data_IF_907603639310
#
_entry.id   IF_907603639310
#
_cell.length_a   1.000
_cell.length_b   1.000
_cell.length_c   1.000
_cell.angle_alpha   90.00
_cell.angle_beta   90.00
_cell.angle_gamma   90.00
#
_symmetry.space_group_name_H-M   'P 1'
#
loop_
_entity.id
_entity.type
_entity.pdbx_description
1 polymer ?
2 polymer ?
3 polymer ?
4 non-polymer ?
5 water ?
#
# COMPACT_ATOMS: atom_id res chain seq x y z
N UNK A 1 -11.07 -18.33 1.02
CA UNK A 1 -11.93 -17.19 0.73
C UNK A 1 -11.75 -16.67 -0.67
N UNK A 2 -12.01 -15.38 -0.86
CA UNK A 2 -11.73 -14.77 -2.16
C UNK A 2 -10.29 -14.28 -2.20
N UNK A 3 -9.82 -14.01 -3.43
CA UNK A 3 -8.42 -13.68 -3.63
C UNK A 3 -8.32 -12.64 -4.73
N UNK A 4 -7.19 -11.94 -4.77
CA UNK A 4 -7.02 -10.91 -5.78
C UNK A 4 -5.59 -10.93 -6.30
N UNK A 5 -5.40 -10.45 -7.53
CA UNK A 5 -4.07 -10.23 -8.07
C UNK A 5 -4.07 -8.82 -8.62
N UNK A 6 -3.02 -8.05 -8.32
CA UNK A 6 -2.97 -6.67 -8.79
C UNK A 6 -1.57 -6.32 -9.23
N UNK A 7 -1.44 -5.53 -10.28
CA UNK A 7 -0.20 -4.97 -10.73
C UNK A 7 -0.37 -3.44 -10.66
N UNK A 8 0.60 -2.78 -9.98
CA UNK A 8 0.61 -1.34 -9.73
C UNK A 8 1.79 -0.74 -10.46
N UNK A 9 1.60 0.44 -11.04
CA UNK A 9 2.65 1.07 -11.86
C UNK A 9 2.64 2.56 -11.56
N UNK A 10 3.83 3.13 -11.39
CA UNK A 10 3.97 4.55 -11.14
C UNK A 10 5.10 5.06 -12.01
N UNK A 11 4.86 6.12 -12.78
CA UNK A 11 5.92 6.84 -13.48
C UNK A 11 5.94 8.28 -13.01
N UNK A 12 7.12 8.83 -12.72
CA UNK A 12 7.21 10.19 -12.18
C UNK A 12 8.26 10.95 -12.98
N UNK A 13 7.85 12.04 -13.63
CA UNK A 13 8.86 12.74 -14.40
C UNK A 13 9.70 13.63 -13.47
N UNK A 14 10.89 14.00 -13.95
CA UNK A 14 11.83 14.79 -13.16
C UNK A 14 12.65 15.65 -14.10
N UNK A 15 12.05 16.70 -14.64
CA UNK A 15 12.73 17.48 -15.68
C UNK A 15 14.06 18.02 -15.16
N UNK A 16 15.06 17.91 -16.01
CA UNK A 16 16.42 18.30 -15.66
C UNK A 16 17.20 17.26 -14.91
N UNK A 17 16.58 16.12 -14.59
CA UNK A 17 17.20 15.08 -13.80
C UNK A 17 16.99 13.74 -14.47
N UNK A 18 17.01 13.74 -15.80
CA UNK A 18 16.94 12.49 -16.55
C UNK A 18 15.51 12.12 -16.91
N UNK A 19 15.34 10.88 -17.28
CA UNK A 19 14.04 10.42 -17.75
C UNK A 19 13.19 9.97 -16.57
N UNK A 20 11.87 9.85 -16.76
CA UNK A 20 10.99 9.52 -15.63
C UNK A 20 11.38 8.21 -14.96
N UNK A 21 11.17 8.17 -13.65
CA UNK A 21 11.39 6.95 -12.90
C UNK A 21 10.14 6.10 -12.98
N UNK A 22 10.31 4.78 -13.16
CA UNK A 22 9.18 3.87 -13.30
C UNK A 22 9.35 2.74 -12.30
N UNK A 23 8.33 2.48 -11.49
CA UNK A 23 8.35 1.42 -10.50
C UNK A 23 7.05 0.64 -10.65
N UNK A 24 7.16 -0.69 -10.71
CA UNK A 24 5.91 -1.45 -10.72
C UNK A 24 6.08 -2.62 -9.78
N UNK A 25 5.00 -2.98 -9.08
CA UNK A 25 5.02 -4.11 -8.16
C UNK A 25 3.76 -4.94 -8.42
N UNK A 26 3.84 -6.22 -8.12
CA UNK A 26 2.69 -7.13 -8.26
C UNK A 26 2.38 -7.74 -6.90
N UNK A 27 1.09 -7.87 -6.61
CA UNK A 27 0.59 -8.42 -5.36
C UNK A 27 -0.38 -9.56 -5.64
N UNK A 28 -0.34 -10.59 -4.81
CA UNK A 28 -1.48 -11.50 -4.67
C UNK A 28 -2.01 -11.27 -3.27
N UNK A 29 -3.29 -10.92 -3.15
CA UNK A 29 -3.86 -10.52 -1.84
C UNK A 29 -2.96 -9.42 -1.27
N UNK A 30 -2.49 -9.54 -0.03
CA UNK A 30 -1.60 -8.56 0.57
C UNK A 30 -0.13 -9.00 0.56
N UNK A 31 0.25 -9.87 -0.38
CA UNK A 31 1.62 -10.37 -0.49
C UNK A 31 2.29 -9.83 -1.75
N UNK A 32 3.34 -9.05 -1.58
CA UNK A 32 4.14 -8.61 -2.72
C UNK A 32 4.88 -9.80 -3.32
N UNK A 33 4.87 -9.94 -4.65
CA UNK A 33 5.59 -11.07 -5.22
C UNK A 33 6.52 -10.72 -6.39
N UNK A 34 6.40 -9.55 -7.01
CA UNK A 34 7.37 -9.17 -8.05
C UNK A 34 7.56 -7.67 -7.97
N UNK A 35 8.73 -7.21 -8.42
CA UNK A 35 9.00 -5.79 -8.49
C UNK A 35 9.93 -5.45 -9.66
N UNK A 36 9.81 -4.23 -10.13
CA UNK A 36 10.72 -3.74 -11.18
C UNK A 36 10.93 -2.25 -10.93
N UNK A 37 12.18 -1.80 -10.96
CA UNK A 37 12.48 -0.38 -10.77
C UNK A 37 13.45 0.05 -11.86
N UNK A 38 13.06 1.07 -12.65
CA UNK A 38 13.90 1.49 -13.78
C UNK A 38 15.22 2.08 -13.32
N UNK A 39 15.33 2.49 -12.07
CA UNK A 39 16.62 3.03 -11.60
C UNK A 39 17.55 1.96 -11.03
N UNK A 40 17.12 0.71 -10.98
CA UNK A 40 18.00 -0.35 -10.47
C UNK A 40 19.22 -0.53 -11.37
N UNK A 41 20.27 -1.13 -10.79
CA UNK A 41 21.54 -1.27 -11.49
C UNK A 41 21.38 -1.88 -12.88
N UNK A 42 20.73 -3.06 -12.94
CA UNK A 42 20.45 -3.73 -14.22
C UNK A 42 18.98 -4.13 -14.19
N UNK A 43 18.08 -3.24 -14.56
CA UNK A 43 16.65 -3.45 -14.24
C UNK A 43 16.09 -4.72 -14.86
N UNK A 44 15.57 -5.58 -13.99
CA UNK A 44 14.81 -6.75 -14.40
C UNK A 44 13.67 -6.89 -13.42
N UNK A 45 12.68 -7.64 -13.78
CA UNK A 45 11.60 -7.94 -12.82
C UNK A 45 12.20 -8.98 -11.87
N UNK A 46 12.04 -8.76 -10.59
CA UNK A 46 12.64 -9.64 -9.60
C UNK A 46 11.58 -10.29 -8.72
N UNK A 47 11.81 -11.53 -8.30
CA UNK A 47 10.89 -12.16 -7.36
C UNK A 47 11.00 -11.56 -5.97
N UNK A 48 9.86 -11.52 -5.28
CA UNK A 48 9.83 -11.09 -3.89
C UNK A 48 9.08 -12.08 -3.01
N UNK A 49 8.65 -13.20 -3.55
CA UNK A 49 8.01 -14.25 -2.76
C UNK A 49 8.61 -15.59 -3.14
N UNK A 50 8.76 -16.52 -2.19
CA UNK A 50 9.41 -17.79 -2.53
C UNK A 50 8.68 -18.59 -3.58
N UNK A 51 7.35 -18.51 -3.63
CA UNK A 51 6.58 -19.34 -4.53
C UNK A 51 6.60 -18.89 -5.98
N UNK A 52 7.12 -17.70 -6.27
CA UNK A 52 7.27 -17.30 -7.66
C UNK A 52 8.66 -17.61 -8.20
N UNK A 53 9.61 -17.97 -7.34
CA UNK A 53 10.97 -18.17 -7.81
C UNK A 53 11.07 -19.35 -8.77
N UNK A 54 10.16 -20.33 -8.65
CA UNK A 54 10.19 -21.51 -9.51
C UNK A 54 9.83 -21.20 -10.97
N UNK A 55 9.26 -20.04 -11.26
CA UNK A 55 9.01 -19.71 -12.65
C UNK A 55 10.33 -19.64 -13.42
N UNK A 56 10.29 -20.07 -14.67
CA UNK A 56 11.50 -20.27 -15.45
C UNK A 56 12.04 -18.98 -16.02
N UNK A 57 13.23 -19.08 -16.62
CA UNK A 57 13.86 -17.89 -17.22
C UNK A 57 13.01 -17.21 -18.27
N UNK A 58 12.18 -17.93 -19.02
CA UNK A 58 11.40 -17.26 -20.04
C UNK A 58 10.27 -16.45 -19.42
N UNK A 59 9.82 -16.81 -18.24
CA UNK A 59 8.83 -16.05 -17.50
C UNK A 59 9.43 -14.72 -17.14
N UNK A 60 10.61 -14.75 -16.56
CA UNK A 60 11.32 -13.56 -16.17
C UNK A 60 11.68 -12.65 -17.33
N UNK A 61 12.11 -13.25 -18.42
CA UNK A 61 12.39 -12.54 -19.62
C UNK A 61 11.16 -11.81 -20.16
N UNK A 62 10.05 -12.49 -20.25
CA UNK A 62 8.87 -11.91 -20.77
C UNK A 62 8.40 -10.73 -19.85
N UNK A 63 8.38 -10.98 -18.57
CA UNK A 63 7.96 -9.98 -17.60
C UNK A 63 8.81 -8.74 -17.67
N UNK A 64 10.10 -8.94 -17.79
CA UNK A 64 11.00 -7.82 -17.87
C UNK A 64 10.76 -6.99 -19.13
N UNK A 65 10.52 -7.67 -20.22
CA UNK A 65 10.23 -7.03 -21.48
C UNK A 65 8.96 -6.16 -21.36
N UNK A 66 7.97 -6.70 -20.72
CA UNK A 66 6.71 -6.01 -20.53
C UNK A 66 6.91 -4.77 -19.67
N UNK A 67 7.68 -4.91 -18.60
CA UNK A 67 7.94 -3.81 -17.75
C UNK A 67 8.67 -2.68 -18.50
N UNK A 68 9.67 -3.07 -19.28
CA UNK A 68 10.38 -2.03 -20.01
C UNK A 68 9.48 -1.37 -21.04
N UNK A 69 8.61 -2.16 -21.69
CA UNK A 69 7.69 -1.58 -22.67
C UNK A 69 6.72 -0.63 -21.99
N UNK A 70 6.22 -1.00 -20.80
CA UNK A 70 5.31 -0.11 -20.09
C UNK A 70 6.02 1.17 -19.65
N UNK A 71 7.27 1.05 -19.21
CA UNK A 71 8.04 2.26 -18.85
C UNK A 71 8.12 3.21 -20.04
N UNK A 72 8.38 2.68 -21.24
CA UNK A 72 8.50 3.55 -22.40
C UNK A 72 7.16 4.16 -22.79
N UNK A 73 6.09 3.37 -22.76
CA UNK A 73 4.79 3.96 -23.11
C UNK A 73 4.39 5.03 -22.08
N UNK A 74 4.75 4.83 -20.81
CA UNK A 74 4.45 5.85 -19.81
C UNK A 74 5.23 7.12 -20.06
N UNK A 75 6.49 7.01 -20.53
CA UNK A 75 7.24 8.23 -20.85
C UNK A 75 6.55 8.99 -21.97
N UNK A 76 6.07 8.29 -22.99
CA UNK A 76 5.32 8.92 -24.06
C UNK A 76 4.03 9.54 -23.53
N UNK A 77 3.32 8.81 -22.67
CA UNK A 77 2.07 9.31 -22.12
C UNK A 77 2.27 10.56 -21.26
N UNK A 78 3.35 10.63 -20.48
CA UNK A 78 3.60 11.85 -19.70
C UNK A 78 3.76 13.06 -20.62
N UNK A 79 4.44 12.88 -21.76
CA UNK A 79 4.55 14.00 -22.71
C UNK A 79 3.19 14.34 -23.31
N UNK A 80 2.40 13.32 -23.65
CA UNK A 80 1.06 13.57 -24.19
C UNK A 80 0.21 14.33 -23.18
N UNK A 81 0.25 13.92 -21.92
CA UNK A 81 -0.65 14.53 -20.95
C UNK A 81 -0.30 15.99 -20.70
N UNK A 82 0.98 16.36 -20.83
CA UNK A 82 1.31 17.79 -20.78
C UNK A 82 0.53 18.56 -21.84
N UNK A 83 0.39 17.98 -23.03
CA UNK A 83 -0.36 18.66 -24.07
C UNK A 83 -1.84 18.73 -23.71
N UNK A 84 -2.40 17.59 -23.26
CA UNK A 84 -3.84 17.54 -23.00
C UNK A 84 -4.25 18.54 -21.93
N UNK A 85 -3.38 18.81 -20.96
CA UNK A 85 -3.72 19.71 -19.87
C UNK A 85 -3.04 21.06 -20.00
N UNK A 86 -2.44 21.33 -21.15
CA UNK A 86 -1.83 22.65 -21.41
C UNK A 86 -0.81 23.00 -20.33
N UNK A 87 0.03 22.03 -19.97
CA UNK A 87 0.99 22.23 -18.88
C UNK A 87 2.40 22.49 -19.40
N UNK A 88 3.16 23.23 -18.59
CA UNK A 88 4.58 23.49 -18.84
C UNK A 88 5.41 22.22 -18.72
N UNK A 89 6.55 22.20 -19.41
CA UNK A 89 7.49 21.09 -19.27
C UNK A 89 8.40 21.22 -18.04
N UNK A 90 8.16 22.23 -17.19
CA UNK A 90 9.06 22.49 -16.08
C UNK A 90 8.79 21.59 -14.88
N UNK A 91 7.57 21.13 -14.70
CA UNK A 91 7.17 20.49 -13.47
C UNK A 91 7.25 18.96 -13.51
N UNK A 92 7.23 18.37 -12.31
CA UNK A 92 7.16 16.93 -12.16
C UNK A 92 5.70 16.49 -12.16
N UNK A 93 5.41 15.45 -12.92
CA UNK A 93 4.06 14.90 -12.98
C UNK A 93 4.09 13.40 -12.76
N UNK A 94 2.93 12.83 -12.41
CA UNK A 94 2.86 11.44 -11.98
C UNK A 94 1.79 10.72 -12.79
N UNK A 95 2.11 9.54 -13.30
CA UNK A 95 1.11 8.66 -13.91
C UNK A 95 1.05 7.36 -13.11
N UNK A 96 -0.16 6.95 -12.72
CA UNK A 96 -0.34 5.70 -11.98
C UNK A 96 -1.33 4.83 -12.73
N UNK A 97 -1.10 3.52 -12.68
CA UNK A 97 -2.02 2.56 -13.29
C UNK A 97 -2.08 1.33 -12.41
N UNK A 98 -3.29 0.77 -12.26
CA UNK A 98 -3.44 -0.51 -11.57
C UNK A 98 -4.35 -1.37 -12.42
N UNK A 99 -4.07 -2.68 -12.48
CA UNK A 99 -5.03 -3.58 -13.10
C UNK A 99 -4.96 -4.94 -12.41
N UNK A 100 -5.97 -5.77 -12.64
CA UNK A 100 -5.93 -7.08 -11.99
C UNK A 100 -7.35 -7.63 -11.84
N UNK A 101 -7.45 -8.69 -11.04
CA UNK A 101 -8.70 -9.42 -11.00
C UNK A 101 -8.96 -9.89 -9.57
N UNK A 102 -10.23 -10.07 -9.24
CA UNK A 102 -10.67 -10.73 -8.00
C UNK A 102 -11.36 -12.04 -8.38
N UNK A 103 -11.12 -13.10 -7.61
CA UNK A 103 -11.79 -14.38 -7.80
C UNK A 103 -12.41 -14.82 -6.48
N UNK A 104 -13.49 -15.60 -6.57
CA UNK A 104 -14.12 -16.12 -5.38
C UNK A 104 -13.51 -17.43 -4.96
N UNK A 105 -14.09 -18.08 -3.95
CA UNK A 105 -13.50 -19.34 -3.45
C UNK A 105 -13.40 -20.45 -4.49
N UNK A 106 -14.34 -20.52 -5.41
CA UNK A 106 -14.28 -21.50 -6.49
C UNK A 106 -13.30 -21.12 -7.60
N UNK A 107 -12.66 -19.96 -7.50
CA UNK A 107 -11.73 -19.51 -8.52
C UNK A 107 -12.37 -18.80 -9.69
N UNK A 108 -13.66 -18.53 -9.65
CA UNK A 108 -14.32 -17.84 -10.75
C UNK A 108 -14.09 -16.33 -10.63
N UNK A 109 -13.99 -15.66 -11.78
CA UNK A 109 -13.84 -14.21 -11.80
C UNK A 109 -14.99 -13.53 -11.09
N UNK A 110 -14.65 -12.67 -10.11
CA UNK A 110 -15.64 -11.82 -9.47
C UNK A 110 -15.70 -10.47 -10.16
N UNK A 111 -14.54 -9.89 -10.45
CA UNK A 111 -14.51 -8.71 -11.31
C UNK A 111 -13.08 -8.39 -11.67
N UNK A 112 -12.94 -7.62 -12.73
CA UNK A 112 -11.63 -7.19 -13.22
C UNK A 112 -11.52 -5.69 -13.10
N UNK A 113 -10.28 -5.18 -13.16
CA UNK A 113 -9.98 -3.75 -12.96
C UNK A 113 -8.89 -3.32 -13.92
N UNK A 114 -9.00 -2.08 -14.41
CA UNK A 114 -7.89 -1.42 -15.11
C UNK A 114 -8.16 0.06 -14.98
N UNK A 115 -7.35 0.78 -14.19
CA UNK A 115 -7.67 2.19 -14.00
C UNK A 115 -6.40 3.00 -13.83
N UNK A 116 -6.49 4.28 -14.18
CA UNK A 116 -5.32 5.16 -14.25
C UNK A 116 -5.62 6.46 -13.52
N UNK A 117 -4.55 7.12 -13.03
CA UNK A 117 -4.63 8.44 -12.43
C UNK A 117 -3.50 9.32 -12.94
N UNK A 118 -3.78 10.61 -13.12
CA UNK A 118 -2.73 11.56 -13.47
C UNK A 118 -2.63 12.59 -12.37
N UNK A 119 -1.41 12.80 -11.87
CA UNK A 119 -1.17 13.70 -10.74
C UNK A 119 -2.14 13.40 -9.58
N UNK A 120 -2.36 12.13 -9.30
CA UNK A 120 -3.11 11.74 -8.12
C UNK A 120 -4.62 11.80 -8.28
N UNK A 121 -5.12 12.15 -9.45
CA UNK A 121 -6.56 12.27 -9.71
C UNK A 121 -7.01 11.22 -10.73
N UNK A 122 -8.18 10.61 -10.49
CA UNK A 122 -8.79 9.70 -11.47
C UNK A 122 -8.64 10.27 -12.89
N UNK A 123 -8.23 9.41 -13.82
CA UNK A 123 -8.09 9.79 -15.22
C UNK A 123 -9.07 8.96 -16.05
N UNK A 124 -8.80 7.67 -16.25
CA UNK A 124 -9.75 6.83 -17.00
C UNK A 124 -9.78 5.47 -16.35
N UNK A 125 -10.97 4.84 -16.36
CA UNK A 125 -11.09 3.55 -15.70
C UNK A 125 -11.95 2.63 -16.55
N UNK A 126 -11.57 1.36 -16.62
CA UNK A 126 -12.45 0.38 -17.25
C UNK A 126 -13.64 0.09 -16.34
N UNK A 127 -14.84 0.09 -16.91
CA UNK A 127 -16.04 -0.18 -16.13
C UNK A 127 -16.12 -1.67 -15.79
N UNK A 128 -16.95 -2.00 -14.80
CA UNK A 128 -17.07 -3.40 -14.37
C UNK A 128 -17.50 -4.33 -15.51
N UNK A 129 -18.23 -3.82 -16.51
CA UNK A 129 -18.62 -4.66 -17.65
C UNK A 129 -17.44 -5.10 -18.50
N UNK A 130 -16.25 -4.54 -18.27
CA UNK A 130 -15.05 -4.84 -19.03
C UNK A 130 -15.23 -4.50 -20.50
N UNK A 131 -16.12 -3.58 -20.82
CA UNK A 131 -16.33 -3.26 -22.22
C UNK A 131 -16.42 -1.78 -22.49
N UNK A 132 -16.52 -0.94 -21.47
CA UNK A 132 -16.69 0.50 -21.65
C UNK A 132 -15.82 1.21 -20.62
N UNK A 133 -15.65 2.53 -20.80
CA UNK A 133 -14.73 3.33 -19.99
C UNK A 133 -15.46 4.46 -19.30
N UNK A 134 -14.93 4.85 -18.14
CA UNK A 134 -15.32 6.09 -17.47
C UNK A 134 -14.13 7.04 -17.50
N UNK A 135 -14.30 8.16 -18.19
CA UNK A 135 -13.28 9.22 -18.27
C UNK A 135 -13.64 10.35 -17.32
N UNK A 136 -12.66 10.84 -16.57
CA UNK A 136 -12.92 11.83 -15.52
C UNK A 136 -13.06 13.25 -16.04
N UNK A 137 -12.54 13.58 -17.22
CA UNK A 137 -12.55 14.96 -17.70
C UNK A 137 -12.39 14.94 -19.21
N UNK A 138 -12.34 16.14 -19.83
CA UNK A 138 -12.30 16.15 -21.29
C UNK A 138 -10.97 15.65 -21.84
N UNK A 139 -9.90 15.76 -21.06
CA UNK A 139 -8.62 15.18 -21.48
C UNK A 139 -8.74 13.66 -21.57
N UNK A 140 -9.25 13.03 -20.51
CA UNK A 140 -9.44 11.59 -20.53
C UNK A 140 -10.43 11.15 -21.61
N UNK A 141 -11.36 12.04 -22.01
CA UNK A 141 -12.26 11.63 -23.08
C UNK A 141 -11.50 11.45 -24.39
N UNK A 142 -10.37 12.13 -24.57
CA UNK A 142 -9.57 11.93 -25.77
C UNK A 142 -8.94 10.55 -25.74
N UNK A 143 -8.40 10.15 -24.59
CA UNK A 143 -7.88 8.79 -24.48
C UNK A 143 -9.00 7.78 -24.68
N UNK A 144 -10.19 8.07 -24.15
CA UNK A 144 -11.31 7.14 -24.29
C UNK A 144 -11.63 6.90 -25.76
N UNK A 145 -11.70 7.98 -26.54
CA UNK A 145 -11.96 7.85 -27.97
C UNK A 145 -10.88 7.00 -28.64
N UNK A 146 -9.61 7.23 -28.28
CA UNK A 146 -8.49 6.47 -28.84
C UNK A 146 -8.59 4.99 -28.49
N UNK A 147 -8.89 4.69 -27.23
CA UNK A 147 -8.94 3.30 -26.79
C UNK A 147 -10.16 2.58 -27.31
N UNK A 148 -11.26 3.31 -27.51
CA UNK A 148 -12.42 2.70 -28.17
C UNK A 148 -12.08 2.36 -29.63
N UNK A 149 -11.48 3.31 -30.35
CA UNK A 149 -11.12 3.02 -31.74
C UNK A 149 -10.15 1.85 -31.83
N UNK A 150 -9.24 1.72 -30.86
CA UNK A 150 -8.25 0.64 -30.86
C UNK A 150 -8.76 -0.67 -30.29
N UNK A 151 -9.99 -0.71 -29.77
CA UNK A 151 -10.59 -1.89 -29.15
C UNK A 151 -9.75 -2.39 -27.96
N UNK A 152 -9.29 -1.47 -27.17
CA UNK A 152 -8.46 -1.85 -26.01
C UNK A 152 -9.28 -2.71 -25.05
N UNK A 153 -10.53 -2.34 -24.78
CA UNK A 153 -11.29 -3.04 -23.75
C UNK A 153 -11.49 -4.52 -24.12
N UNK A 154 -11.66 -4.82 -25.41
CA UNK A 154 -11.80 -6.22 -25.82
C UNK A 154 -10.56 -7.04 -25.46
N UNK A 155 -9.37 -6.46 -25.66
CA UNK A 155 -8.15 -7.17 -25.29
C UNK A 155 -8.05 -7.31 -23.78
N UNK A 156 -8.41 -6.26 -23.03
CA UNK A 156 -8.34 -6.34 -21.59
C UNK A 156 -9.32 -7.35 -21.04
N UNK A 157 -10.54 -7.37 -21.60
CA UNK A 157 -11.52 -8.36 -21.12
C UNK A 157 -10.98 -9.77 -21.30
N UNK A 158 -10.33 -10.03 -22.39
CA UNK A 158 -9.79 -11.34 -22.65
C UNK A 158 -8.73 -11.75 -21.64
N UNK A 159 -7.90 -10.80 -21.28
CA UNK A 159 -6.86 -11.02 -20.31
C UNK A 159 -7.46 -11.22 -18.93
N UNK A 160 -8.37 -10.34 -18.55
CA UNK A 160 -8.90 -10.39 -17.19
C UNK A 160 -9.74 -11.63 -16.96
N UNK A 161 -10.46 -12.10 -17.95
CA UNK A 161 -11.26 -13.32 -17.80
C UNK A 161 -10.48 -14.62 -18.01
N UNK A 162 -9.33 -14.52 -18.65
CA UNK A 162 -8.49 -15.62 -18.95
C UNK A 162 -7.22 -15.70 -18.12
N UNK A 163 -6.14 -15.19 -18.65
CA UNK A 163 -4.87 -15.30 -18.02
C UNK A 163 -4.80 -14.80 -16.63
N UNK A 164 -5.46 -13.69 -16.36
CA UNK A 164 -5.39 -13.13 -15.06
C UNK A 164 -5.86 -14.16 -14.03
N UNK A 165 -7.03 -14.69 -14.26
CA UNK A 165 -7.62 -15.63 -13.36
C UNK A 165 -6.84 -16.95 -13.31
N UNK A 166 -6.43 -17.40 -14.46
CA UNK A 166 -5.72 -18.66 -14.57
C UNK A 166 -4.38 -18.59 -13.81
N UNK A 167 -3.63 -17.53 -13.98
CA UNK A 167 -2.36 -17.38 -13.31
C UNK A 167 -2.54 -17.11 -11.81
N UNK A 168 -3.56 -16.34 -11.47
CA UNK A 168 -3.84 -16.20 -10.05
C UNK A 168 -4.10 -17.57 -9.43
N UNK A 169 -4.88 -18.40 -10.08
CA UNK A 169 -5.12 -19.72 -9.55
C UNK A 169 -3.81 -20.51 -9.43
N UNK A 170 -2.93 -20.39 -10.39
CA UNK A 170 -1.64 -21.07 -10.34
C UNK A 170 -0.81 -20.60 -9.13
N UNK A 171 -0.75 -19.28 -8.93
CA UNK A 171 0.00 -18.76 -7.80
C UNK A 171 -0.60 -19.19 -6.47
N UNK A 172 -1.92 -19.23 -6.37
CA UNK A 172 -2.56 -19.60 -5.11
C UNK A 172 -2.20 -21.02 -4.75
N UNK A 173 -2.08 -21.89 -5.74
CA UNK A 173 -1.70 -23.27 -5.48
C UNK A 173 -0.22 -23.39 -5.14
N UNK A 174 0.65 -22.75 -5.92
CA UNK A 174 2.08 -22.81 -5.66
C UNK A 174 2.45 -22.17 -4.32
N UNK A 175 1.76 -21.11 -3.94
CA UNK A 175 2.02 -20.49 -2.66
C UNK A 175 1.02 -20.81 -1.56
N UNK A 176 0.40 -21.99 -1.62
CA UNK A 176 -0.73 -22.25 -0.72
C UNK A 176 -0.31 -22.25 0.75
N UNK A 177 0.95 -22.58 1.05
CA UNK A 177 1.43 -22.55 2.43
C UNK A 177 1.18 -21.20 3.10
N UNK A 178 1.33 -20.11 2.36
CA UNK A 178 1.19 -18.76 2.90
C UNK A 178 -0.02 -18.02 2.37
N UNK A 179 -0.26 -18.10 1.06
CA UNK A 179 -1.38 -17.35 0.48
C UNK A 179 -2.72 -17.87 0.98
N UNK A 180 -2.79 -19.15 1.31
CA UNK A 180 -4.06 -19.70 1.76
C UNK A 180 -4.04 -19.97 3.27
N UNK A 181 -3.21 -19.24 4.02
CA UNK A 181 -3.19 -19.33 5.47
C UNK A 181 -3.51 -17.95 6.03
N UNK A 182 -4.51 -17.88 6.88
CA UNK A 182 -4.83 -16.65 7.58
C UNK A 182 -4.21 -16.74 8.97
N UNK A 183 -3.51 -15.67 9.39
CA UNK A 183 -2.93 -15.62 10.73
C UNK A 183 -3.79 -14.71 11.57
N UNK A 184 -4.45 -15.18 12.62
CA UNK A 184 -5.35 -14.31 13.38
C UNK A 184 -4.58 -13.32 14.22
N UNK A 185 -5.21 -12.22 14.59
CA UNK A 185 -4.53 -11.22 15.41
C UNK A 185 -4.30 -11.70 16.84
N UNK A 186 -3.16 -11.31 17.39
CA UNK A 186 -2.93 -11.39 18.83
C UNK A 186 -3.40 -10.08 19.42
N UNK A 187 -4.30 -10.14 20.40
CA UNK A 187 -4.99 -8.95 20.86
C UNK A 187 -4.76 -8.73 22.34
N UNK A 188 -4.74 -7.45 22.75
CA UNK A 188 -4.74 -7.09 24.16
C UNK A 188 -5.17 -5.63 24.29
N UNK A 189 -5.56 -5.24 25.50
CA UNK A 189 -6.02 -3.89 25.82
C UNK A 189 -5.06 -3.29 26.83
N UNK A 190 -4.58 -2.08 26.55
CA UNK A 190 -3.77 -1.33 27.50
C UNK A 190 -4.56 -0.14 28.05
N UNK A 191 -4.09 0.35 29.20
CA UNK A 191 -4.76 1.39 29.95
C UNK A 191 -3.71 2.42 30.34
N UNK A 192 -3.96 3.68 30.00
CA UNK A 192 -3.03 4.77 30.32
C UNK A 192 -3.81 5.94 30.93
N UNK A 193 -3.71 6.20 32.22
CA UNK A 193 -4.35 7.41 32.77
C UNK A 193 -3.79 8.67 32.11
N UNK A 194 -4.72 9.55 31.73
CA UNK A 194 -4.40 10.87 31.20
C UNK A 194 -4.34 11.90 32.31
N UNK A 195 -5.26 11.76 33.22
CA UNK A 195 -5.42 12.64 34.30
C UNK A 195 -6.17 11.94 35.38
N UNK A 196 -6.44 12.68 36.43
CA UNK A 196 -7.20 12.13 37.48
C UNK A 196 -8.66 11.77 37.10
N UNK A 197 -9.18 12.28 36.03
CA UNK A 197 -10.55 12.04 35.65
C UNK A 197 -10.72 11.23 34.34
N UNK A 198 -9.65 10.89 33.66
CA UNK A 198 -9.78 10.30 32.34
C UNK A 198 -8.62 9.36 32.07
N UNK A 199 -8.88 8.37 31.23
CA UNK A 199 -7.89 7.37 30.91
C UNK A 199 -8.07 6.98 29.45
N UNK A 200 -6.97 6.53 28.83
CA UNK A 200 -7.01 5.99 27.47
C UNK A 200 -7.03 4.46 27.53
N UNK A 201 -7.97 3.87 26.81
CA UNK A 201 -7.97 2.44 26.57
C UNK A 201 -7.58 2.23 25.11
N UNK A 202 -6.61 1.37 24.88
CA UNK A 202 -6.14 1.11 23.52
C UNK A 202 -6.24 -0.38 23.25
N UNK A 203 -6.92 -0.72 22.17
CA UNK A 203 -7.12 -2.10 21.75
C UNK A 203 -6.14 -2.40 20.63
N UNK A 204 -5.31 -3.43 20.82
CA UNK A 204 -4.26 -3.78 19.88
C UNK A 204 -4.59 -5.05 19.14
N UNK A 205 -4.24 -5.09 17.85
CA UNK A 205 -4.25 -6.32 17.07
C UNK A 205 -2.90 -6.39 16.38
N UNK A 206 -2.19 -7.50 16.59
CA UNK A 206 -0.84 -7.65 16.07
C UNK A 206 -0.70 -8.98 15.35
N UNK A 207 0.20 -9.01 14.37
CA UNK A 207 0.63 -10.28 13.81
C UNK A 207 -0.36 -10.97 12.89
N UNK A 208 -1.30 -10.22 12.31
CA UNK A 208 -2.36 -10.83 11.51
C UNK A 208 -2.11 -10.69 10.01
N UNK A 209 -2.75 -11.60 9.25
CA UNK A 209 -2.70 -11.67 7.81
C UNK A 209 -3.99 -12.34 7.39
N UNK A 210 -4.73 -11.82 6.41
CA UNK A 210 -4.41 -10.65 5.59
C UNK A 210 -4.71 -9.35 6.34
N UNK A 211 -4.58 -8.21 5.65
CA UNK A 211 -4.62 -6.93 6.34
C UNK A 211 -6.02 -6.52 6.79
N UNK A 212 -7.06 -6.99 6.09
CA UNK A 212 -8.42 -6.58 6.42
C UNK A 212 -8.78 -7.00 7.85
N UNK A 213 -9.28 -6.03 8.63
CA UNK A 213 -9.63 -6.28 10.03
C UNK A 213 -10.62 -5.21 10.45
N UNK A 214 -11.44 -5.53 11.46
CA UNK A 214 -12.31 -4.52 12.07
C UNK A 214 -12.07 -4.47 13.58
N UNK A 215 -11.75 -3.28 14.08
CA UNK A 215 -11.57 -3.03 15.52
C UNK A 215 -12.53 -1.94 15.91
N UNK A 216 -13.41 -2.23 16.87
CA UNK A 216 -14.40 -1.23 17.26
C UNK A 216 -14.52 -1.23 18.78
N UNK A 217 -14.68 -0.03 19.36
CA UNK A 217 -14.97 0.10 20.78
C UNK A 217 -16.47 0.31 20.95
N UNK A 218 -17.04 -0.35 21.94
CA UNK A 218 -18.42 -0.11 22.36
C UNK A 218 -18.42 0.39 23.78
N UNK A 219 -19.34 1.31 24.08
CA UNK A 219 -19.61 1.77 25.44
C UNK A 219 -21.05 1.41 25.75
N UNK A 220 -21.26 0.63 26.81
CA UNK A 220 -22.58 0.07 27.16
C UNK A 220 -23.23 -0.57 25.94
N UNK A 221 -22.42 -1.16 25.05
CA UNK A 221 -22.95 -1.85 23.88
C UNK A 221 -23.18 -0.99 22.65
N UNK A 222 -22.85 0.29 22.69
CA UNK A 222 -23.04 1.17 21.53
C UNK A 222 -21.69 1.53 20.91
N UNK A 223 -21.62 1.45 19.58
CA UNK A 223 -20.39 1.80 18.87
C UNK A 223 -19.96 3.23 19.16
N UNK A 224 -18.66 3.42 19.37
CA UNK A 224 -18.11 4.72 19.69
C UNK A 224 -17.37 5.30 18.49
N UNK A 225 -18.01 5.25 17.32
CA UNK A 225 -17.32 5.56 16.07
C UNK A 225 -16.69 6.95 16.10
N UNK A 226 -17.43 7.95 16.59
CA UNK A 226 -16.91 9.30 16.50
C UNK A 226 -15.90 9.64 17.60
N UNK A 227 -15.85 8.88 18.69
CA UNK A 227 -14.86 9.12 19.72
C UNK A 227 -13.70 8.12 19.69
N UNK A 228 -13.65 7.23 18.72
CA UNK A 228 -12.55 6.28 18.60
C UNK A 228 -11.45 6.83 17.72
N UNK A 229 -10.20 6.78 18.21
CA UNK A 229 -9.03 7.07 17.42
C UNK A 229 -8.51 5.76 16.82
N UNK A 230 -8.53 5.66 15.48
CA UNK A 230 -8.19 4.44 14.77
C UNK A 230 -7.02 4.71 13.83
N UNK A 231 -5.88 4.03 14.05
CA UNK A 231 -4.75 4.24 13.13
C UNK A 231 -4.92 3.37 11.89
N UNK A 232 -4.30 3.82 10.81
CA UNK A 232 -4.22 3.01 9.61
C UNK A 232 -3.52 1.68 9.89
N UNK A 233 -4.06 0.61 9.30
CA UNK A 233 -3.38 -0.69 9.36
C UNK A 233 -1.99 -0.57 8.77
N UNK A 234 -1.01 -1.14 9.45
CA UNK A 234 0.38 -0.89 9.09
C UNK A 234 1.15 -2.20 9.00
N UNK A 235 2.14 -2.28 8.12
CA UNK A 235 2.89 -3.53 7.95
C UNK A 235 3.93 -3.73 9.04
N UNK A 236 4.03 -4.96 9.55
CA UNK A 236 5.10 -5.22 10.51
C UNK A 236 6.46 -5.37 9.85
N UNK A 237 6.50 -5.71 8.57
CA UNK A 237 7.71 -5.92 7.82
C UNK A 237 8.03 -7.38 7.53
N UNK A 238 7.29 -8.31 8.15
CA UNK A 238 7.47 -9.76 8.14
C UNK A 238 6.24 -10.50 7.61
N UNK A 239 5.54 -9.91 6.67
CA UNK A 239 4.27 -10.40 6.10
C UNK A 239 3.02 -9.99 6.91
N UNK A 240 3.09 -9.77 8.22
CA UNK A 240 1.88 -9.49 9.01
C UNK A 240 1.62 -7.99 9.15
N UNK A 241 0.48 -7.68 9.76
CA UNK A 241 -0.01 -6.32 9.89
C UNK A 241 -0.35 -6.03 11.35
N UNK A 242 -0.51 -4.74 11.66
CA UNK A 242 -0.80 -4.28 13.00
C UNK A 242 -1.85 -3.17 12.95
N UNK A 243 -2.64 -3.06 14.00
CA UNK A 243 -3.59 -1.96 14.09
C UNK A 243 -3.94 -1.74 15.55
N UNK A 244 -4.33 -0.51 15.89
CA UNK A 244 -4.92 -0.26 17.21
C UNK A 244 -6.05 0.75 17.11
N UNK A 245 -6.91 0.73 18.14
CA UNK A 245 -8.05 1.63 18.28
C UNK A 245 -8.07 2.11 19.72
N UNK A 246 -8.30 3.41 19.94
CA UNK A 246 -8.22 3.96 21.30
C UNK A 246 -9.43 4.82 21.59
N UNK A 247 -9.88 4.78 22.86
CA UNK A 247 -10.93 5.68 23.33
C UNK A 247 -10.48 6.31 24.63
N UNK A 248 -10.98 7.52 24.89
CA UNK A 248 -10.79 8.22 26.15
C UNK A 248 -12.03 7.99 26.99
N UNK A 249 -11.84 7.47 28.19
CA UNK A 249 -12.97 7.05 29.00
C UNK A 249 -12.91 7.74 30.36
N UNK A 250 -14.06 8.10 30.92
CA UNK A 250 -14.07 8.65 32.29
C UNK A 250 -13.55 7.63 33.29
N UNK A 251 -12.72 8.10 34.22
CA UNK A 251 -12.15 7.22 35.21
C UNK A 251 -13.25 6.50 35.98
N UNK A 252 -13.06 5.21 36.20
CA UNK A 252 -14.05 4.39 36.86
C UNK A 252 -15.06 3.75 35.93
N UNK A 253 -15.10 4.14 34.65
CA UNK A 253 -16.06 3.57 33.71
C UNK A 253 -15.42 2.58 32.74
N UNK A 254 -14.19 2.14 33.01
CA UNK A 254 -13.48 1.28 32.05
C UNK A 254 -14.24 0.00 31.75
N UNK A 255 -14.95 -0.56 32.73
CA UNK A 255 -15.61 -1.83 32.46
C UNK A 255 -16.84 -1.68 31.59
N UNK A 256 -17.28 -0.45 31.30
CA UNK A 256 -18.38 -0.26 30.38
C UNK A 256 -17.93 -0.30 28.92
N UNK A 257 -16.64 -0.45 28.66
CA UNK A 257 -16.09 -0.43 27.31
C UNK A 257 -15.62 -1.81 26.90
N UNK A 258 -15.91 -2.18 25.66
CA UNK A 258 -15.49 -3.47 25.14
C UNK A 258 -14.94 -3.27 23.73
N UNK A 259 -13.86 -3.97 23.42
CA UNK A 259 -13.24 -3.87 22.11
C UNK A 259 -13.63 -5.11 21.33
N UNK A 260 -14.05 -4.93 20.09
CA UNK A 260 -14.53 -6.02 19.26
C UNK A 260 -13.62 -6.16 18.06
N UNK A 261 -13.18 -7.39 17.81
CA UNK A 261 -12.21 -7.67 16.74
C UNK A 261 -12.82 -8.67 15.79
N UNK A 262 -12.85 -8.33 14.50
CA UNK A 262 -13.29 -9.27 13.47
C UNK A 262 -12.12 -9.47 12.51
N UNK A 263 -11.84 -10.71 12.17
CA UNK A 263 -10.75 -11.00 11.23
C UNK A 263 -11.01 -12.38 10.65
N UNK A 264 -10.63 -12.57 9.38
CA UNK A 264 -10.93 -13.85 8.75
C UNK A 264 -10.22 -15.02 9.42
N UNK A 265 -9.11 -14.77 10.13
CA UNK A 265 -8.43 -15.80 10.90
C UNK A 265 -9.11 -16.21 12.20
N UNK A 266 -10.15 -15.47 12.63
CA UNK A 266 -10.85 -15.79 13.87
C UNK A 266 -12.12 -16.57 13.55
N UNK A 267 -12.34 -17.73 14.18
CA UNK A 267 -13.61 -18.43 13.98
C UNK A 267 -14.82 -17.63 14.44
N UNK A 268 -14.67 -16.83 15.50
CA UNK A 268 -15.73 -15.99 16.03
C UNK A 268 -15.12 -14.63 16.35
N UNK A 269 -15.86 -13.55 16.16
CA UNK A 269 -15.33 -12.24 16.56
C UNK A 269 -15.04 -12.18 18.05
N UNK A 270 -13.97 -11.47 18.39
CA UNK A 270 -13.49 -11.39 19.76
C UNK A 270 -14.06 -10.17 20.46
N UNK A 271 -14.33 -10.33 21.76
CA UNK A 271 -14.70 -9.25 22.66
C UNK A 271 -13.64 -9.19 23.76
N UNK A 272 -13.00 -8.04 23.92
CA UNK A 272 -11.98 -7.85 24.93
C UNK A 272 -12.31 -6.67 25.81
N UNK A 273 -11.85 -6.71 27.05
CA UNK A 273 -11.95 -5.61 27.99
C UNK A 273 -10.59 -5.38 28.62
N UNK A 274 -10.43 -4.23 29.27
CA UNK A 274 -9.23 -4.01 30.05
C UNK A 274 -9.27 -4.91 31.28
N UNK A 275 -8.18 -5.65 31.51
CA UNK A 275 -8.06 -6.51 32.68
C UNK A 275 -7.03 -5.91 33.63
N UNK A 276 -7.43 -5.17 34.68
CA UNK A 276 -6.52 -4.51 35.61
C UNK A 276 -5.50 -5.45 36.27
N UNK B 1 -2.00 22.09 -8.14
CA UNK B 1 -2.10 20.64 -8.13
C UNK B 1 -2.45 20.14 -6.73
N UNK B 2 -3.19 19.03 -6.66
CA UNK B 2 -3.54 18.46 -5.37
C UNK B 2 -2.30 17.92 -4.68
N UNK B 3 -2.20 18.15 -3.37
CA UNK B 3 -1.14 17.59 -2.56
C UNK B 3 -1.76 17.06 -1.28
N UNK B 4 -1.30 15.89 -0.83
CA UNK B 4 -1.81 15.24 0.37
C UNK B 4 -0.63 14.98 1.30
N UNK B 5 -0.80 15.36 2.57
CA UNK B 5 0.33 15.26 3.48
C UNK B 5 0.45 13.86 4.08
N UNK B 6 1.68 13.40 4.33
CA UNK B 6 1.84 12.03 4.84
C UNK B 6 1.31 11.83 6.25
N UNK B 7 0.65 10.70 6.46
CA UNK B 7 0.48 10.14 7.80
C UNK B 7 1.73 9.36 8.14
N UNK B 8 2.17 9.46 9.41
CA UNK B 8 3.46 8.91 9.83
C UNK B 8 3.22 8.06 11.07
N UNK B 9 3.68 6.81 11.05
CA UNK B 9 3.67 5.96 12.24
C UNK B 9 5.07 5.40 12.47
N UNK B 10 5.56 5.47 13.71
CA UNK B 10 6.86 4.92 14.08
C UNK B 10 6.63 3.86 15.15
N UNK B 11 7.18 2.66 14.92
CA UNK B 11 6.81 1.51 15.74
C UNK B 11 7.80 0.38 15.48
N UNK B 12 7.75 -0.62 16.35
CA UNK B 12 8.63 -1.76 16.18
C UNK B 12 7.88 -2.96 15.61
N UNK B 13 8.63 -3.84 14.94
CA UNK B 13 8.00 -5.01 14.33
C UNK B 13 7.41 -5.94 15.39
N UNK B 14 8.17 -6.20 16.45
CA UNK B 14 7.81 -7.04 17.57
C UNK B 14 7.65 -6.19 18.82
N UNK B 15 6.93 -6.68 19.84
CA UNK B 15 6.89 -5.96 21.11
C UNK B 15 8.30 -5.71 21.62
N UNK B 16 8.55 -4.49 22.07
CA UNK B 16 9.92 -4.09 22.39
C UNK B 16 10.35 -4.72 23.70
N UNK B 17 11.53 -5.32 23.72
CA UNK B 17 12.15 -5.81 24.94
C UNK B 17 13.60 -5.33 24.94
N UNK B 18 13.98 -4.56 25.97
CA UNK B 18 15.33 -4.03 26.04
C UNK B 18 16.35 -5.15 25.92
N UNK B 19 17.38 -4.91 25.11
CA UNK B 19 18.41 -5.89 24.83
C UNK B 19 18.05 -6.95 23.81
N UNK B 20 16.81 -7.00 23.32
CA UNK B 20 16.40 -7.97 22.30
C UNK B 20 16.37 -7.29 20.94
N UNK B 21 16.98 -7.93 19.94
CA UNK B 21 17.01 -7.36 18.60
C UNK B 21 15.61 -7.34 17.99
N UNK B 22 15.35 -6.33 17.15
CA UNK B 22 14.01 -5.99 16.71
C UNK B 22 14.16 -5.23 15.39
N UNK B 23 13.07 -4.70 14.86
CA UNK B 23 13.14 -3.78 13.74
C UNK B 23 12.35 -2.53 14.07
N UNK B 24 12.91 -1.38 13.72
CA UNK B 24 12.28 -0.10 13.90
C UNK B 24 11.70 0.33 12.56
N UNK B 25 10.39 0.59 12.52
CA UNK B 25 9.68 0.94 11.29
C UNK B 25 9.24 2.38 11.31
N UNK B 26 9.27 3.02 10.15
CA UNK B 26 8.55 4.27 9.93
C UNK B 26 7.69 4.03 8.71
N UNK B 27 6.36 4.05 8.90
CA UNK B 27 5.40 3.83 7.82
C UNK B 27 4.81 5.18 7.46
N UNK B 28 5.00 5.62 6.22
CA UNK B 28 4.43 6.87 5.74
C UNK B 28 3.39 6.52 4.69
N UNK B 29 2.21 7.11 4.82
CA UNK B 29 1.12 6.72 3.93
C UNK B 29 0.25 7.94 3.64
N UNK B 30 -0.60 7.79 2.63
CA UNK B 30 -1.59 8.79 2.34
C UNK B 30 -1.09 10.04 1.67
N UNK B 31 0.09 10.02 1.07
CA UNK B 31 0.70 11.23 0.56
C UNK B 31 0.74 11.29 -0.96
N UNK B 32 0.82 12.52 -1.46
CA UNK B 32 0.99 12.80 -2.88
C UNK B 32 1.55 14.21 -2.95
N UNK B 33 2.55 14.48 -3.78
CA UNK B 33 3.21 13.56 -4.72
C UNK B 33 4.15 12.61 -4.02
N UNK B 34 4.86 11.81 -4.79
CA UNK B 34 5.54 10.66 -4.22
C UNK B 34 6.92 11.00 -3.65
N UNK B 35 7.51 12.13 -4.05
CA UNK B 35 8.82 12.48 -3.49
C UNK B 35 8.69 12.73 -2.00
N UNK B 36 9.54 12.05 -1.24
CA UNK B 36 9.47 12.15 0.22
C UNK B 36 10.84 11.79 0.74
N UNK B 37 11.23 12.41 1.85
CA UNK B 37 12.49 12.08 2.52
C UNK B 37 12.17 11.60 3.92
N UNK B 38 12.70 10.44 4.27
CA UNK B 38 12.45 9.81 5.56
C UNK B 38 13.80 9.41 6.15
N UNK B 39 14.05 9.83 7.39
CA UNK B 39 15.22 9.40 8.14
C UNK B 39 14.77 8.75 9.44
N UNK B 40 15.49 7.70 9.85
CA UNK B 40 15.32 7.15 11.19
C UNK B 40 16.44 7.71 12.04
N UNK B 41 16.13 8.14 13.26
CA UNK B 41 17.10 8.76 14.16
C UNK B 41 17.25 8.00 15.46
N UNK B 42 18.46 7.99 15.97
CA UNK B 42 18.84 7.38 17.22
C UNK B 42 19.45 8.53 18.00
N UNK B 43 18.87 8.88 19.12
CA UNK B 43 19.34 9.98 19.92
C UNK B 43 19.56 11.22 19.10
N UNK B 44 18.68 11.46 18.14
CA UNK B 44 18.72 12.66 17.34
C UNK B 44 19.61 12.60 16.12
N UNK B 45 20.34 11.51 15.90
CA UNK B 45 21.26 11.41 14.78
C UNK B 45 20.78 10.36 13.80
N UNK B 46 20.93 10.72 12.54
CA UNK B 46 20.48 9.79 11.48
C UNK B 46 21.22 8.35 11.43
N UNK B 47 20.37 7.36 11.40
CA UNK B 47 20.85 5.99 11.31
C UNK B 47 21.27 5.73 9.86
N UNK B 48 22.42 5.08 9.69
CA UNK B 48 23.04 5.00 8.37
C UNK B 48 22.36 3.97 7.47
N UNK B 49 22.13 2.75 7.96
CA UNK B 49 21.68 1.67 7.10
C UNK B 49 20.17 1.52 7.32
N UNK B 50 19.40 2.15 6.43
CA UNK B 50 17.95 2.07 6.49
C UNK B 50 17.46 1.59 5.14
N UNK B 51 16.61 0.57 5.14
CA UNK B 51 16.02 0.02 3.94
C UNK B 51 14.61 0.56 3.75
N UNK B 52 14.10 0.50 2.53
CA UNK B 52 12.69 0.86 2.36
C UNK B 52 12.04 0.00 1.29
N UNK B 53 10.73 -0.10 1.38
CA UNK B 53 9.93 -0.86 0.43
C UNK B 53 9.84 -0.13 -0.90
N UNK B 54 9.35 -0.85 -1.91
CA UNK B 54 9.16 -0.24 -3.22
C UNK B 54 7.87 0.56 -3.24
N UNK B 55 7.92 1.74 -3.84
CA UNK B 55 6.77 2.63 -3.91
C UNK B 55 5.53 1.92 -4.43
N UNK B 56 4.45 2.04 -3.69
CA UNK B 56 3.17 1.48 -4.11
C UNK B 56 2.10 2.46 -3.65
N UNK B 57 0.84 2.15 -3.98
CA UNK B 57 -0.21 3.11 -3.67
C UNK B 57 -1.51 2.40 -3.33
N UNK B 58 -2.38 3.14 -2.65
CA UNK B 58 -3.67 2.66 -2.15
C UNK B 58 -4.77 2.89 -3.19
N UNK B 59 -5.97 2.39 -2.88
CA UNK B 59 -7.06 2.54 -3.85
C UNK B 59 -7.36 4.00 -4.17
N UNK B 60 -7.14 4.90 -3.23
CA UNK B 60 -7.36 6.32 -3.50
C UNK B 60 -6.17 7.00 -4.19
N UNK B 61 -5.20 6.22 -4.66
CA UNK B 61 -4.01 6.66 -5.39
C UNK B 61 -2.93 7.26 -4.51
N UNK B 62 -3.15 7.44 -3.20
CA UNK B 62 -2.08 8.01 -2.40
C UNK B 62 -1.01 6.96 -2.14
N UNK B 63 0.21 7.42 -1.95
CA UNK B 63 1.37 6.53 -1.87
C UNK B 63 1.63 6.06 -0.45
N UNK B 64 2.33 4.93 -0.33
CA UNK B 64 2.81 4.50 0.99
C UNK B 64 4.17 3.84 0.85
N UNK B 65 4.96 3.95 1.92
CA UNK B 65 6.32 3.40 1.98
C UNK B 65 6.60 2.99 3.40
N UNK B 66 7.38 1.91 3.54
CA UNK B 66 7.89 1.47 4.83
C UNK B 66 9.40 1.63 4.82
N UNK B 67 9.92 2.39 5.79
CA UNK B 67 11.35 2.49 6.05
C UNK B 67 11.64 1.70 7.32
N UNK B 68 12.71 0.92 7.31
CA UNK B 68 12.95 0.05 8.47
C UNK B 68 14.45 -0.18 8.67
N UNK B 69 14.79 -0.50 9.91
CA UNK B 69 16.17 -0.84 10.23
C UNK B 69 16.17 -1.78 11.42
N UNK B 70 17.13 -2.71 11.44
CA UNK B 70 17.35 -3.52 12.62
C UNK B 70 17.84 -2.64 13.76
N UNK B 71 17.37 -2.93 14.98
CA UNK B 71 17.85 -2.21 16.15
C UNK B 71 17.60 -3.06 17.37
N UNK B 72 18.31 -2.71 18.45
CA UNK B 72 18.13 -3.36 19.75
C UNK B 72 17.77 -2.27 20.74
N UNK B 73 16.50 -2.15 21.13
CA UNK B 73 16.11 -1.08 22.05
C UNK B 73 16.76 -1.26 23.41
N UNK B 74 17.01 -0.13 24.04
CA UNK B 74 17.51 -0.10 25.41
C UNK B 74 16.67 0.90 26.18
N UNK B 75 16.99 1.05 27.47
CA UNK B 75 16.25 2.00 28.28
C UNK B 75 16.58 3.44 27.91
N UNK B 76 17.81 3.74 27.67
CA UNK B 76 18.22 5.08 27.42
C UNK B 76 18.10 5.65 26.01
N UNK B 77 18.23 4.83 25.00
CA UNK B 77 18.19 5.29 23.65
C UNK B 77 16.83 5.73 23.18
N UNK B 78 16.76 6.87 22.54
CA UNK B 78 15.58 7.46 22.01
C UNK B 78 15.57 7.33 20.48
N UNK B 79 14.48 6.93 19.91
CA UNK B 79 14.37 6.77 18.49
C UNK B 79 13.23 7.62 17.95
N UNK B 80 13.37 8.00 16.70
CA UNK B 80 12.37 8.77 16.03
C UNK B 80 12.43 8.63 14.51
N UNK B 81 11.41 9.11 13.84
CA UNK B 81 11.40 9.22 12.38
C UNK B 81 11.30 10.68 11.99
N UNK B 82 12.10 11.13 11.01
CA UNK B 82 12.01 12.50 10.51
C UNK B 82 11.58 12.50 9.05
N UNK B 83 10.52 13.24 8.74
CA UNK B 83 9.89 13.17 7.44
C UNK B 83 9.86 14.55 6.83
N UNK B 84 10.28 14.66 5.57
CA UNK B 84 10.07 15.90 4.83
C UNK B 84 9.27 15.62 3.56
N UNK B 85 8.42 16.58 3.18
CA UNK B 85 7.50 16.45 2.06
C UNK B 85 7.17 17.86 1.60
N UNK B 86 6.77 17.97 0.33
CA UNK B 86 6.44 19.31 -0.19
C UNK B 86 5.32 19.96 0.64
N UNK B 87 4.46 19.16 1.26
CA UNK B 87 3.35 19.69 2.05
C UNK B 87 3.76 20.22 3.41
N UNK B 88 5.03 20.07 3.80
CA UNK B 88 5.49 20.40 5.15
C UNK B 88 6.43 21.61 5.08
N UNK B 89 6.13 22.65 5.85
CA UNK B 89 7.01 23.82 5.87
C UNK B 89 8.31 23.52 6.59
N UNK B 90 8.35 22.48 7.41
CA UNK B 90 9.58 22.00 8.05
C UNK B 90 9.43 20.52 8.29
N UNK B 91 10.53 19.78 8.41
CA UNK B 91 10.43 18.33 8.65
C UNK B 91 9.65 18.03 9.92
N UNK B 92 8.86 16.96 9.87
CA UNK B 92 8.11 16.52 11.03
C UNK B 92 8.84 15.37 11.70
N UNK B 93 9.05 15.49 13.00
CA UNK B 93 9.70 14.44 13.79
C UNK B 93 8.63 13.75 14.61
N UNK B 94 8.54 12.44 14.50
CA UNK B 94 7.64 11.64 15.31
C UNK B 94 8.49 10.70 16.15
N UNK B 95 8.34 10.77 17.45
CA UNK B 95 9.12 9.96 18.31
C UNK B 95 8.57 8.57 18.48
N UNK B 96 9.41 7.59 18.68
CA UNK B 96 8.95 6.24 18.91
C UNK B 96 8.46 6.12 20.34
N UNK B 97 7.24 5.63 20.51
CA UNK B 97 6.64 5.42 21.82
C UNK B 97 6.26 3.94 21.87
N UNK B 98 6.93 3.17 22.71
CA UNK B 98 6.66 1.73 22.58
C UNK B 98 5.23 1.33 23.00
N UNK B 99 4.35 2.30 23.29
CA UNK B 99 2.93 2.04 23.52
C UNK B 99 2.06 2.60 22.41
N UNK B 100 2.60 2.74 21.19
CA UNK B 100 1.82 3.24 20.05
C UNK B 100 2.27 2.67 18.71
N UNK C 1 0.91 -13.13 -13.94
CA UNK C 1 1.52 -12.88 -15.21
C UNK C 1 0.90 -11.61 -15.77
N UNK C 2 1.74 -10.70 -16.22
CA UNK C 2 1.30 -9.43 -16.70
C UNK C 2 0.62 -9.45 -18.05
N UNK C 3 -0.15 -8.40 -18.29
CA UNK C 3 -0.79 -8.15 -19.57
C UNK C 3 0.12 -7.26 -20.42
N UNK C 4 0.09 -7.50 -21.72
CA UNK C 4 0.63 -6.52 -22.66
C UNK C 4 -0.21 -6.59 -23.91
N UNK C 5 -0.60 -5.42 -24.42
CA UNK C 5 -1.45 -5.37 -25.59
C UNK C 5 -0.69 -6.00 -26.77
N UNK C 6 -1.45 -6.66 -27.65
CA UNK C 6 -0.86 -7.33 -28.81
C UNK C 6 -1.07 -6.48 -30.06
N UNK C 10 -2.29 -0.45 -30.05
CA UNK C 10 -1.50 0.48 -29.25
C UNK C 10 -2.30 1.00 -28.06
N UNK C 11 -1.68 1.08 -26.90
CA UNK C 11 -2.38 1.53 -25.71
C UNK C 11 -1.85 2.88 -25.23
N UNK C 12 -1.21 3.65 -26.12
CA UNK C 12 -0.80 5.00 -25.73
C UNK C 12 -2.05 5.81 -25.38
N UNK C 13 -1.90 6.71 -24.44
CA UNK C 13 -2.95 7.58 -24.00
C UNK C 13 -3.23 8.73 -24.99
X LIG D 1 -2.64 -5.55 -1.49
X LIG D 1 -2.39 -4.97 -0.25
X LIG D 1 -3.29 -4.52 -2.38
X LIG D 1 -3.93 -5.10 -3.53
X LIG D 1 -2.10 -3.59 -2.69
X LIG D 1 -2.03 -2.67 -1.64
X LIG E 1 4.11 -2.92 17.60
X LIG E 1 4.83 -1.76 17.40
X LIG E 1 4.57 -3.51 18.95
X LIG E 1 4.43 -4.90 18.98
X LIG E 1 3.70 -2.79 20.02
X LIG E 1 4.22 -1.50 20.17
#
# INVERSE_FOLDING_TARGET
GSHSMRYFHTSVSRPGRGEPRFITVGYVDDTLFVRFDSDAASPREEPRAPWIEQEGPEYWDRETQICKAKAQTDREDLRTLLRYYNQSEAGSHTLQNMYGCDVGPDGRLLRGYHQDAYDGKDYIALNEDLSSWTAADTAAQITQRKWEAARVAEQLRAYLEGECVEWLRRYLENGKETLQRADPPKTHVTHHPISDHEATLRCWALGFYPAEITLTWQRDGEDQTQDTELVETRPAGDRTFQKWAAVVVPSGEEQRYTCHVQHEGLPKPLTLRWEP
MIQRTPKIQVYSRHPAENGKSNFLNCYVSGFHPSDIEVDLLKNGERIEKVEHSDLSFSKDWSFYLLYYTEFTPTEKDEYACRVNHVTLSQPKIVKWDRDM
KRWIILGLNKIVR
GOL C1 O1 C2 O2 C3 O3
GOL C1 O1 C2 O2 C3 O3
#
